data_IF_281204341990
#
_entry.id   IF_281204341990
#
_cell.length_a   1.000
_cell.length_b   1.000
_cell.length_c   1.000
_cell.angle_alpha   90.00
_cell.angle_beta   90.00
_cell.angle_gamma   90.00
#
_symmetry.space_group_name_H-M   'P 1'
#
loop_
_entity.id
_entity.type
_entity.pdbx_description
1 polymer ?
#
# COMPACT_ATOMS: atom_id res chain seq x y z
N UNK A 1 5.25 9.50 14.15
CA UNK A 1 4.61 7.75 13.47
C UNK A 1 3.23 7.74 13.80
N UNK A 2 2.44 7.70 12.75
CA UNK A 2 0.94 7.52 12.98
C UNK A 2 0.89 5.84 12.71
N UNK A 3 0.25 5.42 12.68
CA UNK A 3 0.17 3.64 12.72
C UNK A 3 -1.39 3.55 12.31
N UNK A 4 -1.71 3.23 10.80
CA UNK A 4 -3.07 3.27 10.44
C UNK A 4 -3.17 1.33 9.95
N UNK A 5 -3.92 1.32 10.55
CA UNK A 5 -4.31 -0.36 10.21
C UNK A 5 -5.70 -0.31 9.13
N UNK A 6 -5.72 -1.27 8.18
CA UNK A 6 -6.50 -1.66 6.49
C UNK A 6 -6.70 -2.87 6.52
N UNK A 7 -7.74 -3.09 6.47
CA UNK A 7 -8.32 -4.53 6.05
C UNK A 7 -8.20 -4.72 4.41
N UNK A 8 -7.01 -5.31 4.29
CA UNK A 8 -6.66 -5.73 2.17
C UNK A 8 -8.14 -5.63 1.90
N UNK A 9 -8.79 -6.95 1.79
CA UNK A 9 -10.39 -6.83 1.16
C UNK A 9 -10.72 -5.45 0.93
N UNK A 10 -11.12 -4.90 2.37
CA UNK A 10 -11.71 -3.52 2.22
C UNK A 10 -10.99 -2.61 1.24
N UNK A 11 -9.79 -2.29 1.28
CA UNK A 11 -8.82 -1.66 0.41
C UNK A 11 -8.91 -1.93 -0.92
N UNK A 12 -8.73 -3.15 -1.44
CA UNK A 12 -9.05 -3.55 -2.64
C UNK A 12 -10.73 -3.25 -3.39
N UNK A 13 -11.24 -3.81 -2.40
CA UNK A 13 -12.62 -3.01 -2.94
C UNK A 13 -13.23 -1.78 -3.29
N UNK A 14 -12.11 -0.52 -2.15
CA UNK A 14 -12.43 0.45 -1.97
C UNK A 14 -11.63 1.00 -3.23
N UNK A 15 -9.90 0.55 -3.82
CA UNK A 15 -9.45 0.69 -4.97
C UNK A 15 -10.63 0.83 -5.93
N UNK A 16 -10.88 -0.09 -6.40
CA UNK A 16 -12.21 -0.79 -7.54
C UNK A 16 -13.41 0.10 -7.12
N UNK A 17 -13.71 0.44 -6.44
CA UNK A 17 -14.72 1.34 -6.58
C UNK A 17 -14.52 2.86 -7.01
N UNK A 18 -13.32 3.27 -6.44
CA UNK A 18 -12.90 4.50 -6.90
C UNK A 18 -11.99 4.52 -8.33
N UNK A 19 -11.87 3.37 -9.20
CA UNK A 19 -11.39 3.18 -10.42
C UNK A 19 -10.29 3.83 -10.04
N UNK A 20 -9.03 3.98 -8.93
CA UNK A 20 -8.02 4.14 -8.51
C UNK A 20 -6.91 3.10 -8.50
N UNK A 21 -5.84 3.62 -8.20
CA UNK A 21 -4.17 3.28 -7.80
C UNK A 21 -3.62 2.70 -6.64
N UNK A 22 -3.93 1.72 -5.75
CA UNK A 22 -3.25 2.35 -4.31
C UNK A 22 -2.40 2.74 -4.10
N UNK A 23 -1.41 3.31 -5.34
CA UNK A 23 -0.15 4.53 -4.95
C UNK A 23 -0.63 6.00 -5.25
N UNK A 24 -2.08 6.25 -5.69
CA UNK A 24 -2.87 7.22 -5.41
C UNK A 24 -3.01 7.40 -4.27
N UNK A 25 -3.98 6.81 -3.44
CA UNK A 25 -4.55 6.57 -2.21
C UNK A 25 -3.47 6.50 -1.08
N UNK A 26 -2.33 6.24 -1.34
CA UNK A 26 -0.83 6.98 -0.95
C UNK A 26 -0.86 7.99 -0.77
N UNK A 27 -0.63 8.43 -2.17
CA UNK A 27 0.06 9.84 -2.39
C UNK A 27 -1.01 11.01 -1.20
N UNK A 28 -2.26 10.54 -1.95
CA UNK A 28 -3.30 11.42 -1.45
C UNK A 28 -3.27 11.50 0.55
N UNK A 29 -2.56 10.21 0.83
CA UNK A 29 -1.96 9.77 2.11
C UNK A 29 -0.85 11.04 2.80
N UNK A 30 0.32 11.00 2.42
CA UNK A 30 0.95 11.77 2.34
C UNK A 30 0.94 13.39 3.00
N UNK A 31 2.01 13.21 3.90
CA UNK A 31 1.53 14.03 5.02
C UNK A 31 2.91 14.53 5.70
N UNK A 32 2.93 15.43 6.60
CA UNK A 32 3.87 16.02 7.60
C UNK A 32 5.40 15.05 8.25
N UNK A 33 3.85 13.63 8.23
CA UNK A 33 4.21 12.45 9.53
C UNK A 33 4.32 11.18 8.48
N UNK A 34 5.84 10.66 8.94
CA UNK A 34 5.78 9.04 8.48
C UNK A 34 4.58 8.77 8.80
N UNK A 35 3.89 7.64 8.23
CA UNK A 35 2.95 7.04 8.78
C UNK A 35 3.08 5.14 8.14
N UNK A 36 2.93 4.13 9.06
CA UNK A 36 3.36 3.07 9.16
C UNK A 36 1.50 2.23 8.30
N UNK A 37 1.23 1.66 7.52
CA UNK A 37 0.18 1.33 7.06
C UNK A 37 -0.09 -0.31 6.70
N UNK A 38 -0.08 -0.82 8.06
CA UNK A 38 -0.35 -2.28 8.24
C UNK A 38 -1.81 -2.83 7.86
N UNK A 39 -1.50 -4.11 6.73
CA UNK A 39 -2.47 -4.32 5.84
C UNK A 39 -2.85 -5.39 6.75
N UNK A 40 -4.23 -5.88 7.36
CA UNK A 40 -5.14 -6.96 8.00
C UNK A 40 -5.68 -7.55 7.31
N UNK A 41 -5.95 -9.14 7.40
CA UNK A 41 -6.69 -9.65 6.69
C UNK A 41 -8.28 -9.56 7.31
N UNK A 42 -9.27 -10.41 7.05
CA UNK A 42 -10.37 -10.32 7.63
C UNK A 42 -10.82 -10.74 8.83
N UNK A 43 -9.45 -11.93 9.21
CA UNK A 43 -9.11 -12.06 10.63
C UNK A 43 -7.92 -11.39 11.53
N UNK A 44 -8.25 -10.08 11.14
CA UNK A 44 -7.36 -9.14 11.81
C UNK A 44 -5.78 -10.10 11.98
N UNK A 45 -5.41 -10.42 11.10
CA UNK A 45 -4.29 -11.24 10.98
C UNK A 45 -3.40 -10.31 10.07
N UNK A 46 -2.31 -9.69 10.59
CA UNK A 46 -0.88 -8.75 9.90
C UNK A 46 -0.73 -9.57 8.47
N UNK A 47 -0.52 -9.29 7.68
CA UNK A 47 -0.38 -9.85 6.06
C UNK A 47 1.11 -9.01 5.63
N UNK A 48 0.68 -7.56 5.93
CA UNK A 48 2.15 -7.08 5.74
C UNK A 48 2.05 -5.47 6.04
N UNK A 49 3.33 -4.97 6.48
CA UNK A 49 3.65 -3.68 6.55
C UNK A 49 3.91 -2.64 5.58
N UNK A 50 3.80 -1.43 5.52
CA UNK A 50 4.21 -0.46 5.07
C UNK A 50 4.58 0.40 5.22
N UNK A 51 5.85 1.05 5.18
CA UNK A 51 5.95 2.72 5.70
C UNK A 51 5.45 3.76 4.84
N UNK A 52 4.62 4.68 4.68
CA UNK A 52 4.19 5.39 3.78
C UNK A 52 5.43 6.31 4.08
N UNK A 53 5.74 6.74 2.88
CA UNK A 53 7.22 8.02 3.12
C UNK A 53 6.42 9.65 3.62
N UNK A 54 7.04 10.12 3.54
CA UNK A 54 6.30 11.65 3.85
C UNK A 54 6.60 12.93 2.72
N UNK A 55 7.16 12.10 1.21
CA UNK A 55 7.57 12.50 -0.07
C UNK A 55 7.16 11.76 -0.70
N UNK A 56 6.59 12.24 -2.24
CA UNK A 56 5.97 12.12 -3.03
C UNK A 56 7.41 11.43 -3.96
N UNK A 57 8.78 11.72 -3.50
CA UNK A 57 9.64 10.73 -4.41
C UNK A 57 10.04 10.19 -3.79
N UNK A 58 10.07 9.97 -2.57
CA UNK A 58 10.32 8.43 -1.91
C UNK A 58 9.06 7.22 -2.59
N UNK A 59 7.96 8.18 -2.35
CA UNK A 59 6.74 6.96 -2.91
C UNK A 59 6.82 6.31 -4.15
N UNK A 60 7.09 7.19 -5.36
CA UNK A 60 7.38 6.36 -6.27
C UNK A 60 8.38 5.72 -6.35
N UNK A 61 9.70 6.12 -6.20
CA UNK A 61 10.57 5.19 -5.84
C UNK A 61 10.49 3.40 -5.33
N UNK A 62 9.48 3.79 -4.36
CA UNK A 62 8.69 2.51 -3.58
C UNK A 62 8.00 1.53 -4.95
N UNK A 63 7.29 2.63 -5.67
CA UNK A 63 6.29 2.09 -6.62
C UNK A 63 6.81 1.44 -7.79
N UNK A 64 8.40 1.89 -8.23
CA UNK A 64 9.16 1.18 -9.10
C UNK A 64 9.64 -0.25 -8.49
N UNK A 65 10.20 0.03 -7.06
CA UNK A 65 10.87 -1.13 -6.76
C UNK A 65 9.56 -2.29 -6.27
N UNK A 66 8.67 -1.95 -6.20
CA UNK A 66 7.51 -2.53 -5.80
C UNK A 66 7.07 -3.66 -7.20
N UNK A 67 6.72 -2.52 -7.71
CA UNK A 67 6.20 -2.94 -9.70
C UNK A 67 7.21 -4.02 -10.06
N UNK A 68 8.82 -3.88 -9.66
CA UNK A 68 9.49 -4.69 -10.20
C UNK A 68 9.59 -6.07 -9.54
N UNK A 69 9.32 -6.16 -8.10
CA UNK A 69 9.33 -7.26 -7.40
C UNK A 69 8.15 -8.23 -7.37
N UNK A 70 7.15 -7.41 -7.64
CA UNK A 70 5.87 -7.91 -7.35
C UNK A 70 5.57 -8.16 -9.06
N UNK A 71 6.03 -8.08 -9.60
CA UNK A 71 5.77 -8.37 -11.42
C UNK A 71 6.52 -10.02 -11.16
N UNK A 72 7.52 -10.03 -10.81
CA UNK A 72 8.26 -11.37 -10.66
C UNK A 72 7.60 -12.92 -9.62
N UNK A 73 6.70 -11.94 -8.72
CA UNK A 73 5.95 -12.54 -7.59
C UNK A 73 4.80 -13.19 -8.14
N UNK A 74 4.43 -12.22 -8.95
CA UNK A 74 3.01 -12.97 -9.70
C UNK A 74 3.24 -13.98 -10.65
N UNK A 75 4.40 -13.57 -11.61
CA UNK A 75 4.91 -14.71 -12.84
C UNK A 75 4.94 -16.18 -11.94
N UNK A 76 5.71 -16.45 -10.57
CA UNK A 76 5.15 -17.68 -10.39
C UNK A 76 4.27 -18.09 -9.65
N UNK A 77 2.88 -17.32 -9.61
CA UNK A 77 1.78 -17.85 -9.36
C UNK A 77 1.10 -18.99 -11.09
N UNK A 78 1.75 -18.76 -11.98
CA UNK A 78 1.22 -19.62 -12.88
C UNK A 78 1.29 -21.40 -12.98
#
# INVERSE_FOLDING_TARGET
MEIIQIKASSFFELLKMKDTSMWEIFAQMLGEKEKEIVFLDDEEKILFNYILPNNLAQLNGDREKFSKEYSDKLSGLN
#
